data_IF_822879484757
#
_entry.id   IF_822879484757
#
_cell.length_a   1.000
_cell.length_b   1.000
_cell.length_c   1.000
_cell.angle_alpha   90.00
_cell.angle_beta   90.00
_cell.angle_gamma   90.00
#
_symmetry.space_group_name_H-M   'P 1'
#
loop_
_entity.id
_entity.type
_entity.pdbx_description
1 polymer ?
#
# COMPACT_ATOMS: atom_id res chain seq x y z
N UNK A 1 36.17 0.71 -21.90
CA UNK A 1 36.59 0.96 -22.16
C UNK A 1 36.20 0.68 -22.45
N UNK A 2 35.73 0.23 -21.91
CA UNK A 2 35.99 0.70 -21.84
C UNK A 2 35.52 0.98 -21.75
N UNK A 3 35.08 0.65 -21.31
CA UNK A 3 35.07 0.92 -20.96
C UNK A 3 34.89 0.79 -20.87
N UNK A 4 34.85 0.42 -20.65
CA UNK A 4 34.23 0.54 -20.26
C UNK A 4 33.86 0.03 -19.82
N UNK A 5 34.25 0.43 -19.28
CA UNK A 5 33.84 0.13 -19.18
C UNK A 5 33.61 -0.10 -18.73
N UNK A 6 32.89 -0.07 -18.14
CA UNK A 6 33.23 0.03 -18.06
C UNK A 6 32.98 -0.28 -17.81
N UNK A 7 32.32 -0.69 -17.52
CA UNK A 7 32.49 -0.34 -17.33
C UNK A 7 31.73 -0.26 -16.92
N UNK A 8 31.63 -0.59 -16.72
CA UNK A 8 31.59 -0.16 -16.94
C UNK A 8 31.16 -0.52 -16.11
N UNK A 9 30.95 -0.26 -16.28
CA UNK A 9 30.41 -0.59 -15.99
C UNK A 9 30.18 -1.22 -15.10
N UNK A 10 30.34 -1.42 -15.44
CA UNK A 10 29.21 -1.59 -14.69
C UNK A 10 28.89 -2.34 -13.72
N UNK A 11 29.35 -2.15 -13.48
CA UNK A 11 28.86 -2.49 -12.21
C UNK A 11 27.81 -1.51 -11.44
N UNK A 12 27.50 -0.96 -11.76
CA UNK A 12 26.87 0.10 -11.24
C UNK A 12 25.22 -0.58 -10.77
N UNK A 13 24.71 -1.25 -11.64
CA UNK A 13 23.50 -1.96 -11.62
C UNK A 13 23.10 -2.04 -10.36
N UNK A 14 23.56 -2.89 -9.14
CA UNK A 14 23.63 -2.79 -8.06
C UNK A 14 23.32 -2.08 -7.14
N UNK A 15 23.26 -0.96 -6.85
CA UNK A 15 23.31 0.13 -5.92
C UNK A 15 21.96 0.45 -6.08
N UNK A 16 21.04 0.59 -7.83
CA UNK A 16 19.91 1.21 -7.78
C UNK A 16 19.01 0.12 -7.19
N UNK A 17 18.89 -1.52 -7.15
CA UNK A 17 18.55 -1.93 -6.27
C UNK A 17 18.01 -2.26 -5.20
N UNK A 18 19.53 -2.00 -4.41
CA UNK A 18 19.48 -1.38 -3.06
C UNK A 18 18.56 -0.50 -2.85
N UNK A 19 18.77 0.77 -3.69
CA UNK A 19 18.50 1.60 -2.87
C UNK A 19 16.42 1.85 -3.49
N UNK A 20 16.16 1.06 -4.08
CA UNK A 20 14.72 0.26 -4.64
C UNK A 20 13.70 -0.73 -3.54
N UNK A 21 15.05 -1.30 -2.84
CA UNK A 21 14.32 -1.95 -1.77
C UNK A 21 13.95 -1.30 -0.59
N UNK A 22 14.99 0.02 0.08
CA UNK A 22 14.53 0.89 1.08
C UNK A 22 14.09 1.73 0.96
N UNK A 23 13.72 2.35 -0.46
CA UNK A 23 12.79 3.15 -0.28
C UNK A 23 11.60 2.89 -1.51
N UNK A 24 11.90 2.06 -2.40
CA UNK A 24 10.70 2.03 -3.17
C UNK A 24 9.60 1.05 -3.32
N UNK A 25 9.65 0.33 -2.25
CA UNK A 25 8.13 -0.32 -1.61
C UNK A 25 6.99 0.29 -2.48
N UNK A 26 6.24 -0.40 -3.51
CA UNK A 26 5.65 0.25 -4.09
C UNK A 26 4.01 1.03 -2.77
N UNK A 27 4.03 0.09 -1.68
CA UNK A 27 2.99 0.62 -0.32
C UNK A 27 3.89 1.63 0.20
N UNK A 28 4.96 1.52 0.13
CA UNK A 28 5.23 2.94 1.06
C UNK A 28 4.51 4.71 1.11
N UNK A 29 4.04 4.63 1.63
CA UNK A 29 3.47 6.64 1.89
C UNK A 29 2.47 6.25 3.33
N UNK A 30 1.93 7.44 2.29
CA UNK A 30 0.48 8.02 3.09
C UNK A 30 -0.31 7.92 1.58
N UNK A 31 -1.46 6.96 2.27
CA UNK A 31 -2.70 6.99 1.25
C UNK A 31 -3.81 7.15 1.56
N UNK A 32 -4.75 8.09 0.52
CA UNK A 32 -5.74 8.49 1.06
C UNK A 32 -6.87 8.53 -0.01
N UNK A 33 -8.59 8.57 0.49
CA UNK A 33 -9.26 8.30 -0.42
C UNK A 33 -10.37 8.07 0.26
N UNK A 34 -11.74 7.13 -0.81
CA UNK A 34 -13.05 6.79 0.10
C UNK A 34 -13.60 5.65 -0.10
N UNK A 35 -13.97 5.51 0.90
CA UNK A 35 -14.63 3.95 0.92
C UNK A 35 -15.95 4.41 0.94
N UNK A 36 -16.62 3.64 -0.05
CA UNK A 36 -18.11 3.87 -0.44
C UNK A 36 -18.86 2.63 0.39
N UNK A 37 -19.23 2.30 1.16
CA UNK A 37 -20.05 1.39 1.32
C UNK A 37 -21.73 1.31 0.69
N UNK A 38 -22.01 -0.06 0.50
CA UNK A 38 -23.30 -0.57 -0.01
C UNK A 38 -24.55 0.05 0.52
N UNK A 39 -24.60 0.14 1.71
CA UNK A 39 -25.38 0.59 2.82
C UNK A 39 -25.10 1.61 3.61
N UNK A 40 -24.82 3.03 3.07
CA UNK A 40 -23.99 4.79 4.15
C UNK A 40 -23.49 5.61 2.92
N UNK A 41 -23.20 6.28 3.71
CA UNK A 41 -22.16 7.47 2.96
C UNK A 41 -20.88 6.89 2.72
N UNK A 42 -20.16 7.75 1.71
CA UNK A 42 -19.23 7.80 1.41
C UNK A 42 -18.33 8.27 2.61
N UNK A 43 -17.18 7.17 3.09
CA UNK A 43 -16.10 7.87 3.97
C UNK A 43 -14.79 8.02 4.06
N UNK A 44 -14.36 9.00 3.95
CA UNK A 44 -12.86 9.20 4.09
C UNK A 44 -11.94 8.30 4.81
N UNK A 45 -10.93 8.57 4.08
CA UNK A 45 -10.29 7.27 5.08
C UNK A 45 -8.75 7.40 4.20
N UNK A 46 -7.86 7.16 5.26
CA UNK A 46 -6.47 7.40 5.28
C UNK A 46 -5.83 6.35 5.68
N UNK A 47 -4.32 5.85 4.96
CA UNK A 47 -3.76 4.93 5.20
C UNK A 47 -1.96 5.33 5.12
N UNK A 48 -1.83 5.09 6.38
CA UNK A 48 -0.20 5.16 6.25
C UNK A 48 0.52 4.20 6.31
N UNK A 49 1.67 3.13 5.41
CA UNK A 49 2.15 2.50 5.01
C UNK A 49 3.62 2.04 5.15
N UNK A 50 4.65 1.55 5.76
CA UNK A 50 5.68 1.82 5.41
C UNK A 50 6.38 0.05 5.41
N UNK A 51 7.46 -0.01 4.76
CA UNK A 51 8.11 -1.15 4.97
C UNK A 51 9.44 -0.94 5.43
N UNK A 52 9.83 -2.23 6.43
CA UNK A 52 10.68 -2.14 7.24
C UNK A 52 11.64 -3.16 7.13
N UNK A 53 11.76 -3.85 5.80
CA UNK A 53 12.80 -4.40 5.51
C UNK A 53 12.20 -5.79 5.01
N UNK A 54 11.03 -6.38 5.73
CA UNK A 54 10.78 -7.80 5.95
C UNK A 54 8.99 -7.72 5.78
N UNK A 55 8.46 -6.51 6.36
CA UNK A 55 6.89 -7.02 6.07
C UNK A 55 6.50 -5.26 6.10
N UNK A 56 5.62 -4.87 5.50
CA UNK A 56 4.54 -3.80 5.61
C UNK A 56 3.89 -3.81 7.13
N UNK A 57 4.47 -2.17 7.59
CA UNK A 57 3.90 -1.91 8.55
C UNK A 57 2.85 -0.79 7.98
N UNK A 58 1.38 -0.23 9.07
CA UNK A 58 0.56 0.56 8.70
C UNK A 58 -0.27 0.80 9.55
N UNK A 59 -0.59 1.81 9.51
CA UNK A 59 -1.97 2.01 10.59
C UNK A 59 -3.03 2.74 9.36
N UNK A 60 -4.73 2.85 9.87
CA UNK A 60 -5.58 3.17 9.40
C UNK A 60 -6.07 3.86 10.15
N UNK A 61 -6.26 5.49 9.60
CA UNK A 61 -6.79 6.63 10.09
C UNK A 61 -5.73 6.86 10.60
N UNK A 62 -4.46 7.21 10.81
CA UNK A 62 -4.06 7.84 12.03
C UNK A 62 -4.21 8.65 13.16
N UNK A 63 -4.31 8.44 14.36
CA UNK A 63 -4.81 9.53 15.20
C UNK A 63 -5.18 8.76 16.33
N UNK A 64 -6.35 9.44 17.24
CA UNK A 64 -6.95 8.96 18.88
C UNK A 64 -7.34 7.77 18.40
N UNK A 65 -7.94 7.12 17.28
CA UNK A 65 -9.11 6.51 16.42
C UNK A 65 -8.00 5.52 15.90
N UNK A 66 -6.44 5.29 15.38
CA UNK A 66 -5.91 4.83 14.94
C UNK A 66 -6.33 2.99 14.72
N UNK A 67 -6.02 2.38 13.94
CA UNK A 67 -6.22 1.02 13.96
C UNK A 67 -5.04 0.00 13.15
N UNK A 68 -4.34 -0.13 14.09
CA UNK A 68 -3.21 -0.85 13.18
C UNK A 68 -3.06 -2.01 12.18
N UNK A 69 -2.28 -1.83 10.82
CA UNK A 69 -2.72 -3.22 10.32
C UNK A 69 -1.66 -4.43 10.56
N UNK A 70 -2.82 -5.86 10.69
CA UNK A 70 -2.08 -6.77 11.19
C UNK A 70 -1.65 -7.79 10.10
N UNK A 71 -2.40 -7.32 8.93
CA UNK A 71 -1.82 -8.20 7.95
C UNK A 71 -1.60 -7.21 6.69
N UNK A 72 -0.84 -7.34 5.79
CA UNK A 72 -0.47 -6.34 4.26
C UNK A 72 0.16 -7.31 3.79
N UNK A 73 -0.01 -7.64 2.66
CA UNK A 73 0.45 -8.85 1.48
C UNK A 73 0.39 -7.95 0.20
N UNK A 74 1.51 -7.79 -0.46
CA UNK A 74 1.55 -6.98 -1.97
C UNK A 74 2.09 -8.66 -3.13
N UNK A 75 0.97 -8.92 -3.42
CA UNK A 75 1.39 -9.83 -4.81
C UNK A 75 1.80 -9.13 -5.91
N UNK A 76 3.38 -9.23 -5.89
CA UNK A 76 3.92 -8.27 -7.23
C UNK A 76 3.35 -9.00 -8.80
N UNK A 77 3.41 -10.30 -8.61
CA UNK A 77 3.41 -10.90 -9.94
C UNK A 77 1.50 -9.83 -10.78
N UNK A 78 0.72 -10.28 -9.60
CA UNK A 78 -0.39 -9.35 -10.76
C UNK A 78 -1.11 -8.42 -9.86
N UNK A 79 -0.35 -7.40 -8.67
CA UNK A 79 -0.08 -6.20 -8.13
C UNK A 79 -1.70 -6.13 -7.22
N UNK A 80 -1.87 -7.44 -6.58
CA UNK A 80 -3.00 -7.30 -5.24
C UNK A 80 -2.39 -6.99 -4.16
N UNK A 81 -3.34 -6.38 -3.51
CA UNK A 81 -3.06 -5.86 -2.22
C UNK A 81 -4.23 -6.61 -1.49
N UNK A 82 -3.87 -6.89 -0.31
CA UNK A 82 -4.83 -7.65 0.45
C UNK A 82 -4.29 -7.16 1.76
N UNK A 83 -5.32 -6.33 3.06
CA UNK A 83 -5.01 -5.62 4.19
C UNK A 83 -5.49 -6.09 5.16
N UNK A 84 -5.92 -6.03 6.48
CA UNK A 84 -6.50 -6.85 7.18
C UNK A 84 -6.38 -5.98 8.65
N UNK A 85 -7.52 -6.23 9.16
CA UNK A 85 -6.98 -5.02 10.72
C UNK A 85 -8.24 -5.57 11.57
N UNK A 86 -8.04 -4.82 12.91
CA UNK A 86 -9.37 -5.10 13.69
C UNK A 86 -9.87 -3.42 14.49
N UNK A 87 -10.42 -3.31 14.24
CA UNK A 87 -11.09 -1.87 14.32
C UNK A 87 -11.74 -2.12 15.96
N UNK A 88 -11.36 -1.11 17.31
CA UNK A 88 -11.46 -1.04 18.23
C UNK A 88 -12.80 -1.68 18.70
N UNK A 89 -13.73 -1.23 17.89
CA UNK A 89 -15.31 -1.72 18.08
C UNK A 89 -15.12 -3.40 17.94
N UNK A 90 -13.98 -4.13 17.83
CA UNK A 90 -14.56 -5.68 17.28
C UNK A 90 -14.51 -5.74 15.94
N UNK A 91 -14.98 -4.70 14.88
CA UNK A 91 -15.36 -4.93 13.69
C UNK A 91 -13.86 -5.38 12.79
N UNK A 92 -14.25 -6.76 11.92
CA UNK A 92 -13.26 -7.27 11.48
C UNK A 92 -12.95 -6.45 9.93
N UNK A 93 -11.45 -5.64 9.50
CA UNK A 93 -11.63 -5.09 8.41
C UNK A 93 -10.73 -5.78 7.53
N UNK A 94 -10.88 -6.07 6.60
CA UNK A 94 -10.80 -6.46 5.03
C UNK A 94 -10.43 -5.78 3.73
N UNK A 95 -9.40 -6.00 3.65
CA UNK A 95 -9.20 -4.81 2.05
C UNK A 95 -8.38 -5.59 0.98
N UNK A 96 -9.56 -5.66 0.16
CA UNK A 96 -8.47 -6.55 -1.18
C UNK A 96 -8.31 -5.43 -2.15
N UNK A 97 -7.56 -5.05 -2.93
CA UNK A 97 -7.36 -4.16 -3.81
C UNK A 97 -6.74 -4.53 -5.07
N UNK A 98 -6.42 -3.68 -5.61
CA UNK A 98 -5.29 -3.69 -7.00
C UNK A 98 -4.69 -2.53 -7.77
N UNK A 99 -2.87 -2.65 -7.46
CA UNK A 99 -2.82 -1.60 -6.88
C UNK A 99 -2.45 -1.08 -8.66
N UNK A 100 -2.58 -0.04 -9.24
CA UNK A 100 -2.09 0.71 -10.30
C UNK A 100 -1.00 2.12 -10.42
N UNK A 101 -0.96 2.31 -11.58
CA UNK A 101 -0.05 3.11 -11.96
C UNK A 101 0.90 3.52 -11.42
N UNK A 102 1.87 1.79 -11.32
CA UNK A 102 2.93 1.73 -10.45
C UNK A 102 3.95 2.59 -11.07
N UNK A 103 4.04 3.11 -12.49
CA UNK A 103 5.28 4.03 -12.34
C UNK A 103 5.10 5.45 -12.30
N UNK A 104 4.06 5.70 -12.06
CA UNK A 104 3.24 7.46 -11.32
C UNK A 104 3.68 7.39 -9.35
N UNK A 105 4.08 8.75 -9.60
CA UNK A 105 4.48 8.97 -7.97
C UNK A 105 2.60 8.62 -7.47
N UNK A 106 1.53 8.61 -7.91
CA UNK A 106 0.43 9.13 -7.21
C UNK A 106 -0.18 8.11 -7.48
N UNK A 107 -0.02 6.74 -7.16
CA UNK A 107 -0.40 4.93 -7.42
C UNK A 107 -1.98 5.32 -7.15
N UNK A 108 -2.67 4.19 -7.27
CA UNK A 108 -3.79 4.01 -6.96
C UNK A 108 -3.83 2.61 -6.39
N UNK A 109 -5.07 2.46 -5.19
CA UNK A 109 -5.32 0.68 -5.31
C UNK A 109 -6.93 1.24 -4.94
N UNK A 110 -7.53 0.25 -5.75
CA UNK A 110 -8.88 0.09 -6.32
C UNK A 110 -9.28 -0.89 -5.31
N UNK A 111 -10.54 -1.32 -5.19
CA UNK A 111 -11.41 -2.64 -5.11
C UNK A 111 -11.76 -2.57 -4.33
N UNK A 112 -12.09 -3.59 -2.89
CA UNK A 112 -13.43 -4.02 -2.16
C UNK A 112 -12.93 -3.84 -0.74
N UNK A 113 -13.57 -3.06 0.22
CA UNK A 113 -13.20 -2.99 1.76
C UNK A 113 -14.81 -3.37 2.39
N UNK A 114 -14.43 -4.30 3.36
CA UNK A 114 -15.32 -4.48 3.85
C UNK A 114 -14.85 -4.42 5.82
N UNK A 115 -16.26 -3.95 6.40
CA UNK A 115 -15.66 -3.58 8.30
C UNK A 115 -17.06 -4.15 8.42
N UNK A 116 -16.72 -5.46 9.07
CA UNK A 116 -18.15 -6.01 9.70
C UNK A 116 -18.92 -6.87 9.15
N UNK A 117 -19.92 -6.38 8.96
CA UNK A 117 -21.22 -6.71 7.92
C UNK A 117 -20.95 -5.78 6.91
N UNK A 118 -20.51 -4.51 6.77
CA UNK A 118 -20.51 -3.41 5.65
C UNK A 118 -19.60 -3.95 4.49
N UNK A 119 -20.21 -3.63 3.62
CA UNK A 119 -18.77 -4.08 2.45
C UNK A 119 -19.30 -3.07 0.92
N UNK A 120 -18.36 -2.40 0.65
CA UNK A 120 -18.04 -1.76 0.18
C UNK A 120 -16.95 -1.54 -0.81
N UNK A 121 -16.74 -0.61 -2.31
CA UNK A 121 -15.26 -0.63 -2.73
C UNK A 121 -15.02 0.25 -2.32
N UNK A 122 -13.86 1.00 -2.88
CA UNK A 122 -12.77 2.22 -2.24
C UNK A 122 -11.84 2.37 -3.20
N UNK A 123 -11.27 3.50 -3.02
CA UNK A 123 -10.40 4.15 -4.32
C UNK A 123 -9.52 4.65 -3.22
N UNK A 124 -7.89 4.55 -3.11
CA UNK A 124 -6.64 5.34 -2.34
C UNK A 124 -6.03 5.68 -3.15
N UNK A 125 -5.54 7.14 -3.35
CA UNK A 125 -4.45 7.67 -3.92
C UNK A 125 -3.50 7.61 -2.72
N UNK A 126 -1.56 7.24 -3.65
CA UNK A 126 -0.98 8.27 -2.73
C UNK A 126 -0.60 9.25 -2.84
N UNK A 127 0.01 10.01 -1.64
CA UNK A 127 0.61 11.30 -1.60
C UNK A 127 1.68 11.62 -2.40
#
# INVERSE_FOLDING_TARGET
MRRRSIFWLGLSVMPGIVIWAQEGHPLTGSWHGEWRPSAGKKMPIFIYMKWNSKTIEGTINPGPKAVPLQVANLDASNWTVHLEADAKDGKHIVIDGKLDKIGSYHRTITGTWTEGAMKGDFELTRD
#
